data_IF_198556181054
#
_entry.id   IF_198556181054
#
_cell.length_a   1.000
_cell.length_b   1.000
_cell.length_c   1.000
_cell.angle_alpha   90.00
_cell.angle_beta   90.00
_cell.angle_gamma   90.00
#
_symmetry.space_group_name_H-M   'P 1'
#
loop_
_entity.id
_entity.type
_entity.pdbx_description
1 polymer ?
#
# COMPACT_ATOMS: atom_id res chain seq x y z
N UNK A 1 14.96 -15.52 30.94
CA UNK A 1 13.68 -16.59 30.88
C UNK A 1 13.03 -15.42 29.52
N UNK A 2 13.36 -16.80 28.25
CA UNK A 2 12.52 -16.00 27.22
C UNK A 2 11.10 -16.38 27.26
N UNK A 3 10.01 -15.99 27.35
CA UNK A 3 8.51 -16.40 27.51
C UNK A 3 8.15 -16.77 26.35
N UNK A 4 7.57 -18.04 26.19
CA UNK A 4 7.08 -19.08 25.74
C UNK A 4 5.37 -18.61 25.10
N UNK A 5 4.92 -17.22 25.73
CA UNK A 5 4.00 -16.90 25.27
C UNK A 5 3.97 -15.36 24.64
N UNK A 6 4.75 -15.04 24.19
CA UNK A 6 5.11 -13.43 22.69
C UNK A 6 4.00 -13.75 22.08
N UNK A 7 3.10 -12.52 21.76
CA UNK A 7 2.06 -12.49 20.49
C UNK A 7 2.79 -12.58 19.49
N UNK A 8 2.79 -13.11 18.44
CA UNK A 8 4.17 -13.34 17.32
C UNK A 8 3.11 -12.35 16.02
N UNK A 9 3.90 -11.33 16.14
CA UNK A 9 3.29 -10.38 14.71
C UNK A 9 4.51 -10.61 13.81
N UNK A 10 4.01 -10.67 12.04
CA UNK A 10 4.27 -11.16 11.15
C UNK A 10 4.25 -9.15 10.52
N UNK A 11 5.08 -9.06 10.04
CA UNK A 11 5.12 -7.88 8.79
C UNK A 11 5.85 -8.49 7.49
N UNK A 12 4.80 -8.12 6.33
CA UNK A 12 5.83 -7.84 4.99
C UNK A 12 5.55 -6.75 4.44
N UNK A 13 6.88 -6.23 4.03
CA UNK A 13 6.84 -4.91 3.14
C UNK A 13 8.34 -5.02 2.27
N UNK A 14 8.70 -3.66 1.61
CA UNK A 14 9.70 -3.91 0.52
C UNK A 14 10.80 -3.03 1.52
N UNK A 15 11.59 -4.09 1.93
CA UNK A 15 12.41 -3.92 2.76
C UNK A 15 14.16 -3.61 1.60
N UNK A 16 13.75 -3.84 0.65
CA UNK A 16 14.60 -3.37 -0.68
C UNK A 16 14.06 -3.49 -2.00
N UNK A 17 14.95 -2.51 -2.71
CA UNK A 17 14.46 -2.17 -4.25
C UNK A 17 13.37 -0.78 -4.08
N UNK A 18 13.21 -0.39 -5.08
CA UNK A 18 12.57 1.18 -5.83
C UNK A 18 11.67 1.56 -4.13
N UNK A 19 10.46 0.80 -3.90
CA UNK A 19 9.86 0.87 -2.60
C UNK A 19 10.33 0.64 -1.16
N UNK A 20 11.39 0.57 -0.88
CA UNK A 20 12.06 0.36 0.06
C UNK A 20 12.02 1.48 1.51
N UNK A 21 11.84 2.64 0.90
CA UNK A 21 11.47 3.82 1.78
C UNK A 21 10.03 4.11 2.55
N UNK A 22 9.19 2.73 2.02
CA UNK A 22 7.89 2.78 2.87
C UNK A 22 8.07 1.47 3.52
N UNK A 23 8.76 0.31 3.31
CA UNK A 23 9.07 -0.78 4.01
C UNK A 23 9.60 -0.59 5.42
N UNK A 24 10.64 -0.13 4.71
CA UNK A 24 11.66 0.68 6.22
C UNK A 24 11.38 1.67 7.25
N UNK A 25 10.43 2.19 6.58
CA UNK A 25 9.99 3.31 7.55
C UNK A 25 8.58 2.31 8.79
N UNK A 26 7.95 1.69 7.71
CA UNK A 26 6.87 0.78 8.54
C UNK A 26 7.63 0.29 9.50
N UNK A 27 8.45 -0.58 9.29
CA UNK A 27 9.35 -1.35 10.06
C UNK A 27 9.98 -0.96 11.36
N UNK A 28 10.75 0.02 11.35
CA UNK A 28 10.87 1.02 12.05
C UNK A 28 9.80 1.30 13.13
N UNK A 29 8.79 1.88 12.78
CA UNK A 29 7.72 2.20 13.64
C UNK A 29 7.21 1.19 14.34
N UNK A 30 7.08 -0.24 13.74
CA UNK A 30 6.94 -1.28 14.41
C UNK A 30 7.21 -1.83 15.26
N UNK A 31 8.60 -1.69 15.43
CA UNK A 31 10.04 -2.00 16.16
C UNK A 31 9.93 -0.98 17.16
N UNK A 32 9.70 0.05 17.32
CA UNK A 32 9.43 0.89 18.64
C UNK A 32 8.58 0.92 19.19
N UNK A 33 7.27 0.32 18.68
CA UNK A 33 6.07 0.49 19.13
C UNK A 33 6.03 -0.95 19.97
N UNK A 34 6.16 -1.83 19.20
CA UNK A 34 6.93 -3.29 19.98
C UNK A 34 8.04 -3.19 21.51
N UNK A 35 8.85 -2.41 21.11
CA UNK A 35 9.63 -2.20 22.17
C UNK A 35 9.21 -1.72 23.43
N UNK A 36 8.35 -0.15 23.14
CA UNK A 36 7.63 0.32 23.77
C UNK A 36 6.63 -0.39 24.83
N UNK A 37 6.16 -0.86 24.10
CA UNK A 37 4.58 -2.08 24.59
C UNK A 37 5.61 -3.19 25.32
N UNK A 38 6.80 -4.06 25.17
CA UNK A 38 6.68 -5.04 26.20
C UNK A 38 7.62 -3.98 27.28
N UNK A 39 8.42 -2.83 27.24
CA UNK A 39 8.51 -2.08 28.03
C UNK A 39 7.66 -1.82 29.64
N UNK A 40 6.36 -1.80 29.04
CA UNK A 40 5.55 -2.09 29.68
C UNK A 40 4.81 -2.74 30.63
N UNK A 41 5.48 -4.03 30.46
CA UNK A 41 5.29 -5.18 31.08
C UNK A 41 3.44 -5.58 30.35
N UNK A 42 3.56 -7.05 30.76
CA UNK A 42 2.08 -7.41 30.39
C UNK A 42 2.08 -8.53 29.42
N UNK A 43 1.41 -8.10 28.13
CA UNK A 43 1.18 -9.59 27.48
C UNK A 43 2.52 -8.77 26.43
N UNK A 44 3.51 -10.00 25.82
CA UNK A 44 4.95 -9.55 25.15
C UNK A 44 4.22 -9.96 23.62
N UNK A 45 4.82 -8.95 22.98
CA UNK A 45 4.92 -9.26 21.31
C UNK A 45 6.27 -9.76 20.64
N UNK A 46 6.42 -10.21 19.87
CA UNK A 46 7.53 -10.68 18.93
C UNK A 46 7.40 -10.23 17.24
N UNK A 47 8.28 -9.14 17.19
CA UNK A 47 7.93 -8.91 15.97
C UNK A 47 8.61 -9.95 14.86
N UNK A 48 8.22 -10.13 13.41
CA UNK A 48 8.90 -11.09 12.57
C UNK A 48 8.94 -10.45 11.20
N UNK A 49 9.54 -9.55 10.87
CA UNK A 49 10.09 -9.17 9.38
C UNK A 49 10.04 -9.79 8.15
N UNK A 50 9.46 -9.46 7.00
CA UNK A 50 10.21 -10.35 5.92
C UNK A 50 9.80 -9.43 4.52
N UNK A 51 11.34 -9.75 3.59
CA UNK A 51 11.19 -8.73 2.32
C UNK A 51 10.41 -9.06 1.39
N UNK A 52 8.75 -8.27 0.92
CA UNK A 52 8.29 -9.06 -0.49
C UNK A 52 8.62 -8.16 -1.90
N UNK A 53 9.83 -7.32 -1.63
CA UNK A 53 10.71 -6.68 -2.28
C UNK A 53 8.95 -5.65 -3.43
N UNK A 54 8.25 -5.31 -3.12
CA UNK A 54 6.75 -4.77 -3.78
C UNK A 54 6.41 -5.98 -4.90
N UNK A 55 6.53 -7.18 -4.13
CA UNK A 55 6.42 -8.19 -5.63
C UNK A 55 4.75 -9.03 -5.05
N UNK A 56 4.06 -9.54 -5.48
CA UNK A 56 3.29 -10.28 -5.35
C UNK A 56 3.79 -11.92 -4.76
N UNK A 57 4.23 -12.23 -5.43
CA UNK A 57 4.45 -13.94 -5.08
C UNK A 57 5.45 -13.62 -4.05
N UNK A 58 6.27 -12.93 -4.13
CA UNK A 58 7.41 -12.78 -2.74
C UNK A 58 6.73 -12.68 -1.62
N UNK A 59 5.40 -12.17 -1.48
CA UNK A 59 4.50 -11.86 -0.39
C UNK A 59 3.90 -12.69 -0.26
N UNK A 60 3.04 -13.56 -0.62
CA UNK A 60 2.80 -14.69 -0.61
C UNK A 60 3.61 -15.89 0.01
N UNK A 61 4.72 -15.31 -0.53
CA UNK A 61 6.24 -16.67 -0.03
C UNK A 61 6.44 -15.78 1.76
N UNK A 62 6.50 -14.66 1.75
CA UNK A 62 6.56 -13.93 3.07
C UNK A 62 5.88 -14.38 4.57
N UNK A 63 4.48 -14.62 3.80
CA UNK A 63 3.59 -14.42 4.42
C UNK A 63 3.28 -16.36 4.84
N UNK A 64 3.56 -17.38 4.14
CA UNK A 64 3.98 -18.72 4.16
C UNK A 64 5.37 -18.84 5.26
N UNK A 65 5.94 -18.27 5.17
CA UNK A 65 7.41 -17.80 5.94
C UNK A 65 6.72 -17.63 7.53
N UNK A 66 6.05 -16.55 7.57
CA UNK A 66 5.95 -15.91 8.96
C UNK A 66 4.72 -17.18 9.41
N UNK A 67 3.74 -17.64 8.60
CA UNK A 67 2.71 -18.35 9.16
C UNK A 67 3.56 -19.57 9.79
N UNK A 68 4.33 -20.07 9.46
CA UNK A 68 4.77 -21.50 9.73
C UNK A 68 6.28 -21.45 10.93
N UNK A 69 6.27 -20.01 11.15
CA UNK A 69 7.00 -19.35 12.31
C UNK A 69 5.85 -19.16 13.53
N UNK A 70 4.63 -19.59 12.92
CA UNK A 70 3.95 -19.28 14.04
C UNK A 70 3.20 -17.88 14.43
N UNK A 71 3.24 -17.10 13.44
CA UNK A 71 2.41 -15.88 13.05
C UNK A 71 1.43 -15.75 13.76
N UNK A 72 0.52 -14.74 14.41
CA UNK A 72 -0.89 -14.77 15.27
C UNK A 72 -1.40 -13.80 14.28
N UNK A 73 -1.11 -12.46 14.48
CA UNK A 73 -1.09 -11.16 13.46
C UNK A 73 -0.07 -10.77 12.50
N UNK A 74 -1.07 -10.46 11.54
CA UNK A 74 -0.30 -9.97 10.19
C UNK A 74 -0.67 -8.28 10.62
N UNK A 75 0.98 -7.48 10.57
CA UNK A 75 1.21 -6.26 10.50
C UNK A 75 1.67 -6.06 9.07
N UNK A 76 1.11 -5.98 7.69
CA UNK A 76 1.47 -5.69 6.56
C UNK A 76 0.10 -6.84 5.74
N UNK A 77 0.88 -6.54 4.73
CA UNK A 77 1.63 -6.03 3.55
C UNK A 77 2.01 -4.06 3.71
N UNK A 78 2.64 -3.77 3.32
CA UNK A 78 2.61 -2.25 3.04
C UNK A 78 2.40 -0.99 2.02
N UNK A 79 2.21 -2.35 0.63
CA UNK A 79 1.59 -1.83 -1.28
C UNK A 79 0.48 -2.69 -0.98
N UNK A 80 -0.16 -1.85 -1.99
CA UNK A 80 -1.46 -2.27 -2.41
C UNK A 80 -1.53 -3.30 -3.18
N UNK A 81 -0.72 -4.14 -3.80
CA UNK A 81 -0.78 -5.45 -4.50
C UNK A 81 -0.12 -6.30 -3.89
N UNK A 82 0.80 -6.45 -3.27
CA UNK A 82 1.23 -7.32 -2.05
C UNK A 82 0.42 -7.64 -1.06
N UNK A 83 -1.08 -6.40 -0.63
CA UNK A 83 -1.74 -6.42 0.50
C UNK A 83 -2.91 -7.30 -0.16
N UNK A 84 -2.97 -6.90 -1.35
CA UNK A 84 -4.72 -8.33 -2.57
C UNK A 84 -3.99 -9.65 -2.04
N UNK A 85 -3.51 -9.37 -2.22
CA UNK A 85 -2.39 -11.63 -2.35
C UNK A 85 -2.49 -11.57 -0.72
N UNK A 86 -2.40 -11.36 0.03
CA UNK A 86 -1.60 -11.52 1.46
C UNK A 86 -3.16 -11.48 2.29
N UNK A 87 -3.98 -10.55 2.38
CA UNK A 87 -5.39 -10.36 2.42
C UNK A 87 -6.34 -11.55 1.82
N UNK A 88 -6.11 -11.93 0.86
CA UNK A 88 -6.77 -13.24 1.02
C UNK A 88 -6.66 -14.16 1.34
N UNK A 89 -5.16 -14.81 1.58
CA UNK A 89 -4.61 -16.05 2.43
C UNK A 89 -4.93 -15.66 4.12
N UNK A 90 -5.14 -14.20 4.72
CA UNK A 90 -5.19 -14.34 5.66
C UNK A 90 -7.00 -14.30 6.13
N UNK A 91 -7.82 -14.19 5.31
CA UNK A 91 -9.05 -14.07 5.04
C UNK A 91 -9.38 -15.69 4.83
N UNK A 92 -8.67 -16.45 4.72
CA UNK A 92 -9.11 -18.26 4.49
C UNK A 92 -8.29 -18.75 5.47
N UNK A 93 -7.59 -18.28 6.09
CA UNK A 93 -6.88 -18.64 7.45
C UNK A 93 -7.38 -18.21 8.97
N UNK A 94 -8.05 -17.23 8.68
CA UNK A 94 -8.56 -16.69 9.57
C UNK A 94 -7.74 -15.90 10.88
N UNK A 95 -6.57 -15.18 10.64
CA UNK A 95 -5.37 -14.49 10.71
C UNK A 95 -6.01 -13.14 10.74
N UNK A 96 -5.88 -11.95 11.71
CA UNK A 96 -6.26 -10.72 11.89
C UNK A 96 -5.25 -10.07 10.86
N UNK A 97 -5.65 -9.07 10.05
CA UNK A 97 -4.59 -8.34 9.07
C UNK A 97 -4.84 -6.94 9.32
N UNK A 98 -4.04 -5.58 9.15
CA UNK A 98 -4.11 -4.60 9.45
C UNK A 98 -2.57 -3.97 8.53
N UNK A 99 -3.12 -3.43 7.38
CA UNK A 99 -2.21 -2.71 6.76
C UNK A 99 -1.76 -1.33 6.97
N UNK A 100 -0.77 -0.95 7.46
CA UNK A 100 -0.52 0.28 7.49
C UNK A 100 -0.27 1.25 6.86
N UNK A 101 -0.26 0.95 5.17
CA UNK A 101 -0.28 1.96 4.47
C UNK A 101 -0.59 1.17 2.55
N UNK A 102 -1.00 0.21 2.86
CA UNK A 102 -1.77 -0.07 1.58
C UNK A 102 -2.79 0.22 1.68
N UNK A 103 -3.57 1.36 0.60
CA UNK A 103 -4.28 2.14 0.44
C UNK A 103 -5.30 1.49 -0.49
N UNK A 104 -5.19 0.66 -1.43
CA UNK A 104 -6.20 -0.22 -2.23
C UNK A 104 -7.59 -0.25 -1.52
N UNK A 105 -8.46 -0.19 -2.13
CA UNK A 105 -9.81 -0.06 -1.47
C UNK A 105 -10.35 -1.73 -0.93
N UNK A 106 -9.91 -2.45 -2.27
CA UNK A 106 -10.39 -3.86 -2.05
C UNK A 106 -9.64 -4.17 -1.36
N UNK A 107 -8.25 -3.97 -0.50
CA UNK A 107 -7.71 -4.76 0.59
C UNK A 107 -9.10 -5.26 1.21
N UNK A 108 -9.78 -4.69 1.81
CA UNK A 108 -10.72 -4.95 2.83
C UNK A 108 -12.11 -5.46 2.36
N UNK A 109 -11.97 -6.02 0.96
CA UNK A 109 -12.82 -6.70 0.71
C UNK A 109 -12.99 -8.12 0.64
N UNK A 110 -11.60 -8.60 0.81
CA UNK A 110 -11.63 -9.81 1.22
C UNK A 110 -11.97 -10.70 2.48
N UNK A 111 -12.49 -10.03 3.69
CA UNK A 111 -13.17 -10.61 5.01
C UNK A 111 -12.85 -9.30 5.91
N UNK A 112 -13.77 -9.48 6.87
CA UNK A 112 -14.07 -8.99 8.21
C UNK A 112 -13.21 -8.98 9.04
N UNK A 113 -11.90 -9.94 9.23
CA UNK A 113 -10.81 -9.74 9.55
C UNK A 113 -9.33 -9.13 9.14
N UNK A 114 -9.59 -8.21 8.10
CA UNK A 114 -8.85 -7.22 7.21
C UNK A 114 -9.50 -5.92 7.52
N UNK A 115 -7.73 -5.00 8.07
CA UNK A 115 -7.57 -3.74 8.21
C UNK A 115 -7.01 -2.92 7.22
N UNK A 116 -7.25 -1.89 7.40
CA UNK A 116 -6.80 -1.11 6.69
C UNK A 116 -6.65 0.37 7.66
N UNK A 117 -5.38 1.07 8.16
CA UNK A 117 -5.15 2.47 8.71
C UNK A 117 -5.05 4.03 8.34
N UNK A 118 -4.84 3.31 6.77
CA UNK A 118 -4.44 4.79 5.37
C UNK A 118 -5.30 5.37 4.90
N UNK A 119 -5.67 6.74 4.54
CA UNK A 119 -6.75 6.62 3.31
C UNK A 119 -6.50 5.48 2.29
N UNK A 120 -7.82 5.97 0.91
CA UNK A 120 -7.88 5.08 0.30
C UNK A 120 -7.63 5.61 -0.84
N UNK A 121 -7.25 5.25 -1.77
CA UNK A 121 -7.27 5.48 -3.52
C UNK A 121 -7.92 6.39 -3.91
N UNK A 122 -9.34 5.80 -4.17
CA UNK A 122 -10.55 6.78 -4.44
C UNK A 122 -10.56 8.06 -3.29
N UNK A 123 -9.74 8.57 -1.82
CA UNK A 123 -10.38 9.59 -0.97
C UNK A 123 -8.69 10.10 -1.84
N UNK A 124 -7.61 9.91 -2.13
CA UNK A 124 -6.80 10.53 -2.65
C UNK A 124 -6.65 11.63 -4.11
N UNK A 125 -7.46 10.71 -4.48
CA UNK A 125 -7.94 10.82 -6.36
C UNK A 125 -9.22 11.92 -6.15
N UNK A 126 -10.54 11.93 -5.15
CA UNK A 126 -11.02 12.51 -5.33
C UNK A 126 -10.62 14.06 -4.71
N UNK A 127 -9.73 13.94 -3.55
CA UNK A 127 -8.92 14.98 -2.67
C UNK A 127 -8.07 15.90 -3.81
N UNK A 128 -7.03 15.23 -4.65
CA UNK A 128 -6.74 15.93 -5.44
C UNK A 128 -7.37 16.91 -6.69
N UNK A 129 -8.42 16.31 -7.44
CA UNK A 129 -9.31 16.89 -7.97
C UNK A 129 -10.09 17.79 -7.30
N UNK A 130 -10.67 17.93 -6.36
CA UNK A 130 -11.09 18.73 -5.49
C UNK A 130 -10.24 20.06 -5.56
N UNK A 131 -9.22 19.94 -4.51
CA UNK A 131 -7.74 20.58 -4.63
C UNK A 131 -7.87 21.48 -6.01
N UNK A 132 -7.29 20.97 -6.96
CA UNK A 132 -7.23 21.38 -8.29
C UNK A 132 -8.53 22.58 -8.74
N UNK A 133 -9.84 21.68 -8.33
CA UNK A 133 -10.83 22.67 -8.89
C UNK A 133 -10.83 23.95 -7.87
N UNK A 134 -10.20 24.00 -6.65
CA UNK A 134 -10.77 25.10 -5.81
C UNK A 134 -9.22 26.25 -5.56
N UNK A 135 -7.97 25.77 -6.35
CA UNK A 135 -7.25 26.53 -5.88
C UNK A 135 -6.90 27.06 -7.37
N UNK A 136 -7.37 26.96 -8.50
CA UNK A 136 -7.41 27.17 -9.65
C UNK A 136 -5.90 27.13 -10.25
N UNK A 137 -5.46 25.73 -10.00
CA UNK A 137 -4.20 25.43 -10.49
C UNK A 137 -3.93 25.07 -11.70
N UNK A 138 -5.10 25.33 -12.87
CA UNK A 138 -4.59 25.56 -14.05
C UNK A 138 -6.09 24.92 -14.88
N UNK A 139 -6.41 25.56 -16.28
CA UNK A 139 -7.58 25.06 -16.89
C UNK A 139 -7.51 23.70 -17.92
N UNK A 140 -5.91 23.07 -17.86
CA UNK A 140 -6.01 22.12 -18.58
C UNK A 140 -5.44 20.97 -17.86
N UNK A 141 -5.27 19.55 -17.89
CA UNK A 141 -4.94 18.84 -17.23
C UNK A 141 -4.00 18.04 -17.89
N UNK A 142 -3.13 17.80 -17.92
CA UNK A 142 -1.95 16.07 -18.28
C UNK A 142 -2.17 15.35 -17.03
N UNK A 143 -2.69 14.11 -17.51
CA UNK A 143 -2.31 12.75 -16.56
C UNK A 143 -0.86 11.82 -16.80
N UNK A 144 0.29 11.24 -16.50
CA UNK A 144 0.68 10.56 -16.48
C UNK A 144 0.74 9.45 -15.45
N UNK A 145 0.31 7.81 -15.62
CA UNK A 145 0.37 7.28 -14.29
C UNK A 145 0.97 5.89 -14.66
N UNK A 146 0.66 4.95 -14.10
CA UNK A 146 1.92 3.64 -14.10
C UNK A 146 0.93 3.00 -14.63
N UNK A 147 0.30 2.23 -15.67
CA UNK A 147 -1.27 1.65 -15.54
C UNK A 147 -0.33 -0.24 -14.96
N UNK A 148 0.54 -0.34 -14.75
CA UNK A 148 0.64 -1.86 -14.08
C UNK A 148 0.62 -2.02 -13.10
N UNK A 149 0.66 -0.84 -12.06
CA UNK A 149 0.58 -0.53 -10.45
C UNK A 149 -1.22 0.22 -9.98
N UNK A 150 -1.62 -1.37 -9.76
CA UNK A 150 -3.06 -0.91 -9.17
C UNK A 150 -3.13 0.01 -7.92
N UNK A 151 -2.47 0.50 -7.32
CA UNK A 151 -2.48 2.10 -6.35
C UNK A 151 -2.43 3.39 -7.53
N UNK A 152 -1.47 2.91 -8.50
CA UNK A 152 -1.52 4.18 -9.61
C UNK A 152 -2.76 4.83 -10.54
N UNK A 153 -3.36 3.69 -10.84
CA UNK A 153 -4.40 3.05 -11.60
C UNK A 153 -5.79 3.31 -10.69
N UNK A 154 -5.90 2.70 -9.31
CA UNK A 154 -6.81 3.03 -8.85
C UNK A 154 -7.07 4.85 -8.48
N UNK A 155 -6.08 5.46 -7.85
CA UNK A 155 -5.45 7.15 -7.49
C UNK A 155 -6.49 7.72 -9.21
N UNK A 156 -5.64 7.45 -10.39
CA UNK A 156 -6.10 7.80 -11.33
C UNK A 156 -7.42 8.12 -11.64
N UNK A 157 -8.44 6.26 -11.87
CA UNK A 157 -9.62 6.63 -12.18
C UNK A 157 -10.20 6.88 -11.33
N UNK A 158 -10.17 7.67 -10.10
CA UNK A 158 -11.02 8.53 -9.10
C UNK A 158 -10.96 9.77 -9.44
N UNK A 159 -9.68 9.95 -9.76
CA UNK A 159 -9.44 11.33 -9.67
C UNK A 159 -9.98 11.95 -11.24
N UNK A 160 -9.99 11.01 -12.34
CA UNK A 160 -10.73 11.57 -13.64
C UNK A 160 -11.84 11.43 -13.33
N UNK A 161 -12.67 10.45 -12.83
CA UNK A 161 -14.33 11.34 -12.73
C UNK A 161 -14.70 12.22 -11.49
N UNK A 162 -13.94 12.39 -10.78
CA UNK A 162 -14.12 14.04 -9.82
C UNK A 162 -13.79 14.76 -10.49
N UNK A 163 -12.63 14.82 -11.52
CA UNK A 163 -12.26 15.96 -12.21
C UNK A 163 -13.21 16.16 -13.22
N UNK A 164 -13.99 15.23 -14.01
CA UNK A 164 -15.40 15.45 -14.71
C UNK A 164 -16.15 16.55 -13.99
N UNK A 165 -16.60 15.61 -12.57
CA UNK A 165 -17.98 16.35 -12.08
C UNK A 165 -17.46 17.98 -11.45
N UNK A 166 -16.52 18.04 -11.33
CA UNK A 166 -15.61 19.14 -11.22
C UNK A 166 -15.88 20.48 -12.66
N UNK A 167 -15.77 20.15 -13.76
CA UNK A 167 -15.68 20.49 -14.80
C UNK A 167 -13.98 20.79 -15.40
N UNK A 168 -13.40 20.08 -14.75
CA UNK A 168 -12.25 20.40 -14.98
C UNK A 168 -11.73 19.80 -16.01
N UNK A 169 -11.01 19.92 -17.19
CA UNK A 169 -10.26 19.83 -18.84
C UNK A 169 -9.32 18.62 -18.43
N UNK A 170 -9.23 17.37 -18.72
CA UNK A 170 -8.10 16.49 -18.47
C UNK A 170 -8.12 16.70 -20.58
N UNK A 171 -6.56 17.05 -20.86
CA UNK A 171 -6.71 17.14 -22.36
C UNK A 171 -5.97 15.89 -22.69
N UNK A 172 -4.96 15.34 -21.54
CA UNK A 172 -4.09 14.25 -22.42
C UNK A 172 -4.40 13.56 -20.84
N UNK A 173 -4.07 12.19 -21.24
CA UNK A 173 -3.92 10.85 -20.48
C UNK A 173 -3.09 10.26 -21.43
N UNK A 174 -1.83 9.61 -20.55
CA UNK A 174 -0.90 8.81 -21.00
C UNK A 174 0.13 7.83 -20.04
N UNK A 175 -0.10 6.81 -20.17
CA UNK A 175 -0.06 5.31 -19.37
C UNK A 175 1.73 5.60 -19.74
N UNK A 176 2.24 4.52 -18.69
CA UNK A 176 3.30 3.91 -18.86
C UNK A 176 3.34 2.36 -17.85
N UNK A 177 4.67 1.26 -18.16
CA UNK A 177 4.17 0.32 -17.66
C UNK A 177 5.27 0.72 -16.16
N UNK A 178 5.72 -0.31 -15.28
CA UNK A 178 6.71 -0.66 -14.73
C UNK A 178 7.95 -0.23 -15.22
N UNK A 179 8.19 -1.18 -16.11
CA UNK A 179 9.57 -1.55 -16.45
C UNK A 179 10.24 -0.04 -17.34
N UNK A 180 9.43 0.87 -17.60
CA UNK A 180 10.02 2.36 -18.49
C UNK A 180 9.31 3.27 -17.63
N UNK A 181 9.64 3.59 -16.25
CA UNK A 181 9.93 4.47 -14.98
C UNK A 181 10.62 5.17 -15.17
N UNK A 182 11.90 5.07 -15.81
CA UNK A 182 13.22 6.01 -15.96
C UNK A 182 12.83 7.13 -17.30
N UNK A 183 11.97 6.99 -18.05
CA UNK A 183 12.32 8.09 -19.19
C UNK A 183 10.62 8.03 -19.50
N UNK A 184 10.02 8.69 -18.91
CA UNK A 184 8.77 9.75 -19.46
C UNK A 184 8.75 10.73 -20.52
N UNK A 185 9.69 10.98 -21.05
CA UNK A 185 9.89 11.79 -22.13
C UNK A 185 8.37 12.00 -23.47
N UNK A 186 8.37 10.56 -24.09
CA UNK A 186 7.33 10.32 -24.52
C UNK A 186 6.22 11.12 -23.93
N UNK A 187 5.17 10.40 -22.72
CA UNK A 187 4.26 10.91 -22.54
C UNK A 187 3.91 12.45 -21.83
N UNK A 188 5.54 13.17 -21.81
CA UNK A 188 5.32 14.29 -21.14
C UNK A 188 5.39 15.17 -23.00
N UNK A 189 6.14 14.62 -23.49
CA UNK A 189 5.88 15.27 -25.24
C UNK A 189 4.43 15.22 -25.48
N UNK A 190 3.79 14.45 -25.63
CA UNK A 190 2.20 14.22 -25.86
C UNK A 190 1.55 15.09 -25.26
N UNK A 191 1.30 15.27 -23.82
CA UNK A 191 0.77 16.13 -23.05
C UNK A 191 1.05 18.05 -22.66
N UNK A 192 2.05 17.73 -24.31
CA UNK A 192 2.65 19.07 -24.25
C UNK A 192 1.27 19.68 -25.65
N UNK A 193 1.65 19.10 -26.46
CA UNK A 193 0.93 19.25 -27.98
C UNK A 193 -0.78 19.57 -27.51
#
# INVERSE_FOLDING_TARGET
AGSSDAIKIGMSGPLTGGAAVYGTAVQAGMEIAVEEVNAKGGLQFELKCQDDEHDTEKAANAYNALKGKGMQIMAGPVTTAPCNVVAAECANDKIFMLTPSGSGASIIEYGDNIFQICFTDPNQGVASADYMATHDLGSTIGVIYDSSDVYSSGIYEKFAAEAQAKGLNISCVEAFPADNKSDLTTQVTKCKD
#
